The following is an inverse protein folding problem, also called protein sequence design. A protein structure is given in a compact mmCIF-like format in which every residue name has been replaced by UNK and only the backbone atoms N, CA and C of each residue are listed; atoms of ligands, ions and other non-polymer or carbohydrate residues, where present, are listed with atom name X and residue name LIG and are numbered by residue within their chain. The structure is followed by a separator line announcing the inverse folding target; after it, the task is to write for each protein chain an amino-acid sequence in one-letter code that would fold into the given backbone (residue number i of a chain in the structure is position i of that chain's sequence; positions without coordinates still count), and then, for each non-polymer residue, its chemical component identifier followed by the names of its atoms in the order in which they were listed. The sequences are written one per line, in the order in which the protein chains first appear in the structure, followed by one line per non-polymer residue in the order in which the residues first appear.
data_IF_759504903448
#
_entry.id   IF_759504903448
#
_cell.length_a   1.000
_cell.length_b   1.000
_cell.length_c   1.000
_cell.angle_alpha   90.00
_cell.angle_beta   90.00
_cell.angle_gamma   90.00
#
_symmetry.space_group_name_H-M   'P 1'
#
loop_
_entity.id
_entity.type
_entity.pdbx_description
1 polymer ?
#
# COMPACT_ATOMS: atom_id res chain seq x y z
N UNK A 1 15.01 -0.08 21.97
CA UNK A 1 15.16 1.71 21.86
C UNK A 1 14.43 1.86 20.64
N UNK A 2 13.43 2.48 20.40
CA UNK A 2 13.13 2.76 18.93
C UNK A 2 13.58 3.96 18.19
N UNK A 3 13.21 3.36 17.17
CA UNK A 3 14.10 4.89 15.87
C UNK A 3 13.24 6.31 16.04
N UNK A 4 13.11 7.43 15.87
CA UNK A 4 12.32 8.58 15.39
C UNK A 4 12.45 9.00 14.13
N UNK A 5 11.90 8.92 13.25
CA UNK A 5 11.45 9.14 11.77
C UNK A 5 10.06 9.80 11.90
N UNK A 6 10.35 11.20 10.70
CA UNK A 6 9.30 11.95 10.40
C UNK A 6 8.32 11.01 9.84
N UNK A 7 7.16 11.72 9.98
CA UNK A 7 6.00 10.94 9.53
C UNK A 7 4.70 11.71 8.74
N UNK A 8 4.28 10.86 7.42
CA UNK A 8 3.29 11.47 6.81
C UNK A 8 2.18 11.02 6.84
N UNK A 9 0.85 11.22 7.64
CA UNK A 9 0.23 10.84 7.50
C UNK A 9 -0.75 11.07 6.42
N UNK A 10 -1.37 9.97 5.63
CA UNK A 10 -2.12 9.87 4.65
C UNK A 10 -3.79 8.76 5.10
N UNK A 11 -4.59 8.91 4.15
CA UNK A 11 -5.81 8.33 3.89
C UNK A 11 -5.60 6.95 3.33
N UNK A 12 -4.94 6.52 2.91
CA UNK A 12 -4.79 4.67 2.95
C UNK A 12 -2.88 4.49 3.24
N UNK A 13 -2.83 3.35 3.07
CA UNK A 13 -1.43 2.72 4.09
C UNK A 13 -0.49 2.68 2.15
N UNK A 14 0.48 2.38 2.54
CA UNK A 14 1.64 2.30 1.80
C UNK A 14 2.00 1.47 1.62
N UNK A 15 2.62 0.27 0.55
CA UNK A 15 3.21 -0.97 0.60
C UNK A 15 4.81 -0.93 0.06
N UNK A 16 5.42 -1.37 0.49
CA UNK A 16 6.71 -1.79 0.34
C UNK A 16 7.20 -2.10 -1.40
N UNK A 17 8.06 -1.53 -1.95
CA UNK A 17 7.96 -1.77 -3.07
C UNK A 17 7.20 -1.00 -4.55
N UNK A 18 6.51 0.08 -3.37
CA UNK A 18 4.93 0.36 -4.29
C UNK A 18 5.75 2.26 -4.49
N UNK A 19 5.64 2.31 -5.75
CA UNK A 19 5.72 4.13 -5.83
C UNK A 19 4.45 4.91 -5.50
N UNK A 20 5.14 5.91 -4.96
CA UNK A 20 3.77 7.08 -4.18
C UNK A 20 4.43 8.08 -4.75
N UNK A 21 3.39 8.80 -6.05
CA UNK A 21 4.00 10.27 -6.15
C UNK A 21 2.97 11.41 -5.50
N UNK A 22 3.72 12.36 -5.05
CA UNK A 22 3.32 13.15 -4.23
C UNK A 22 3.26 14.65 -4.29
N UNK A 23 2.31 15.74 -4.72
CA UNK A 23 2.36 16.99 -5.10
C UNK A 23 2.17 17.48 -3.35
N UNK A 24 3.41 18.30 -2.81
CA UNK A 24 3.56 18.87 -1.55
C UNK A 24 3.57 20.05 -1.40
N UNK A 25 2.03 20.45 -0.91
CA UNK A 25 1.68 21.90 -1.06
C UNK A 25 1.49 22.25 0.52
N UNK A 26 1.21 21.86 1.64
CA UNK A 26 1.75 22.19 3.10
C UNK A 26 2.80 22.84 3.56
N UNK A 27 2.73 23.24 4.40
CA UNK A 27 4.31 24.43 5.19
C UNK A 27 4.83 23.46 5.66
N UNK A 28 4.71 22.48 6.89
CA UNK A 28 4.82 21.47 7.43
C UNK A 28 5.38 20.31 6.57
N UNK A 29 4.78 20.26 5.40
CA UNK A 29 5.67 18.90 4.49
C UNK A 29 6.70 19.69 3.68
N UNK A 30 6.13 20.81 3.41
CA UNK A 30 7.60 21.34 2.42
C UNK A 30 8.79 21.84 3.62
N UNK A 31 8.40 22.02 4.92
CA UNK A 31 10.09 21.84 5.84
C UNK A 31 10.31 20.07 5.61
N UNK A 32 9.51 19.31 5.61
CA UNK A 32 10.03 17.55 5.93
C UNK A 32 10.87 17.02 4.63
N UNK A 33 10.20 17.61 3.47
CA UNK A 33 11.05 17.49 2.05
C UNK A 33 12.20 18.20 2.24
N UNK A 34 12.11 19.81 2.66
CA UNK A 34 13.19 20.76 2.59
C UNK A 34 14.71 19.38 3.69
N UNK A 35 14.28 19.32 4.46
CA UNK A 35 15.01 18.65 5.89
C UNK A 35 15.75 17.38 5.28
N UNK A 36 14.91 16.60 4.70
CA UNK A 36 15.29 15.23 3.73
C UNK A 36 16.52 15.22 2.71
N UNK A 37 16.10 16.37 1.69
CA UNK A 37 16.67 16.95 0.94
C UNK A 37 18.16 17.87 1.02
N UNK A 38 18.27 18.45 2.12
CA UNK A 38 19.40 18.95 2.48
C UNK A 38 20.11 17.82 3.42
N UNK A 39 19.61 16.69 3.93
CA UNK A 39 20.57 15.70 4.60
C UNK A 39 21.19 14.98 3.57
N UNK A 40 23.06 15.21 4.15
CA UNK A 40 23.74 14.43 3.59
C UNK A 40 24.29 13.19 3.97
N UNK A 41 23.91 12.61 4.85
CA UNK A 41 24.29 11.31 5.40
C UNK A 41 24.42 10.00 4.55
N UNK A 42 24.98 9.38 4.19
CA UNK A 42 24.72 8.44 2.95
C UNK A 42 24.45 7.62 3.76
N UNK A 43 24.35 7.11 5.18
CA UNK A 43 23.95 5.72 5.26
C UNK A 43 22.52 5.35 5.84
N UNK A 44 21.80 6.80 5.94
CA UNK A 44 20.26 6.95 6.23
C UNK A 44 19.42 7.63 4.78
N UNK A 45 18.77 6.58 4.27
CA UNK A 45 17.76 6.92 3.63
C UNK A 45 17.29 8.06 3.42
N UNK A 46 17.12 8.45 2.48
CA UNK A 46 15.74 10.11 2.54
C UNK A 46 14.70 9.42 2.57
N UNK A 47 14.15 9.31 3.65
CA UNK A 47 13.24 8.34 4.21
C UNK A 47 12.06 9.25 5.54
N UNK A 48 11.07 9.42 4.79
CA UNK A 48 9.97 9.72 5.96
C UNK A 48 8.76 7.91 6.16
N UNK A 49 7.78 8.26 7.19
CA UNK A 49 7.35 6.90 7.28
C UNK A 49 6.26 7.87 6.84
N UNK A 50 5.14 6.59 5.84
CA UNK A 50 3.58 6.53 5.62
C UNK A 50 2.75 6.07 6.71
N UNK A 51 1.46 6.26 7.19
CA UNK A 51 0.83 6.03 7.94
C UNK A 51 -0.60 6.54 7.63
N UNK A 52 -1.40 5.66 7.62
CA UNK A 52 -2.62 5.94 7.39
C UNK A 52 -3.87 6.43 8.73
N UNK A 53 -4.85 7.00 7.81
CA UNK A 53 -5.59 7.73 9.17
C UNK A 53 -6.53 7.00 9.86
N UNK A 54 -7.40 6.81 10.43
CA UNK A 54 -8.84 5.62 10.55
C UNK A 54 -9.79 6.98 10.48
N UNK A 55 -10.67 6.62 9.71
CA UNK A 55 -12.21 7.14 9.16
C UNK A 55 -12.85 7.77 10.31
N UNK A 56 -13.13 8.88 10.31
CA UNK A 56 -14.05 9.62 11.28
C UNK A 56 -13.57 9.72 12.22
N UNK A 57 -12.72 10.42 12.95
CA UNK A 57 -11.23 10.85 13.72
C UNK A 57 -10.85 12.21 13.40
N UNK A 58 -11.74 13.84 13.58
CA UNK A 58 -11.76 14.48 12.64
C UNK A 58 -10.29 15.20 13.95
N UNK A 59 -9.26 15.35 13.46
CA UNK A 59 -7.51 15.50 14.29
C UNK A 59 -7.43 16.61 15.30
N UNK A 60 -8.61 17.69 15.19
CA UNK A 60 -9.01 18.72 16.28
C UNK A 60 -9.79 18.06 17.45
N UNK A 61 -9.76 16.48 17.40
CA UNK A 61 -10.49 16.23 19.13
C UNK A 61 -9.40 15.01 19.50
N UNK A 62 -8.44 14.35 19.24
CA UNK A 62 -8.38 13.11 19.23
C UNK A 62 -7.07 13.54 19.56
N UNK A 63 -6.13 12.32 20.27
CA UNK A 63 -4.71 12.52 20.62
C UNK A 63 -4.18 11.98 19.29
N UNK A 64 -3.34 12.66 18.50
CA UNK A 64 -2.83 12.52 17.41
C UNK A 64 -2.21 10.64 16.59
N UNK A 65 -1.51 10.06 17.87
CA UNK A 65 -1.67 8.71 18.35
C UNK A 65 -2.89 7.51 18.06
N UNK A 66 -4.18 8.45 18.59
CA UNK A 66 -5.37 7.39 18.68
C UNK A 66 -5.94 7.60 16.96
N UNK A 67 -5.39 8.74 15.99
CA UNK A 67 -6.16 9.28 15.09
C UNK A 67 -5.56 7.80 13.82
N UNK A 68 -4.30 7.53 14.05
CA UNK A 68 -3.71 6.99 12.89
C UNK A 68 -3.12 5.51 13.48
N UNK A 69 -3.05 4.48 12.28
CA UNK A 69 -2.81 2.67 12.18
C UNK A 69 -1.89 2.66 12.69
N UNK A 70 -1.47 1.76 14.12
CA UNK A 70 -0.37 1.61 14.33
C UNK A 70 0.88 1.00 13.64
N UNK A 71 0.70 0.34 12.49
CA UNK A 71 1.50 0.22 10.93
C UNK A 71 1.57 1.24 9.95
N UNK A 72 2.87 1.37 9.64
CA UNK A 72 3.31 2.04 8.43
C UNK A 72 4.27 1.28 7.49
N UNK A 73 4.34 2.32 6.31
CA UNK A 73 5.68 1.78 5.69
C UNK A 73 6.38 3.17 4.91
N UNK A 74 7.71 3.30 5.69
CA UNK A 74 8.45 3.92 5.01
C UNK A 74 8.45 4.52 3.54
N UNK A 75 8.52 5.27 3.51
CA UNK A 75 9.04 6.08 1.75
C UNK A 75 10.33 6.86 1.42
N UNK A 76 10.79 6.17 0.81
CA UNK A 76 12.34 6.38 0.42
C UNK A 76 11.79 7.70 -0.57
N UNK A 77 12.75 8.70 -0.35
CA UNK A 77 12.67 9.57 -1.38
C UNK A 77 13.43 9.07 -2.95
N UNK A 78 12.97 9.21 -4.12
CA UNK A 78 13.84 8.76 -5.24
C UNK A 78 13.85 9.96 -6.22
N UNK A 79 12.86 11.19 -6.52
CA UNK A 79 13.14 12.56 -7.13
C UNK A 79 12.29 13.61 -6.63
N UNK A 80 12.63 14.63 -6.45
CA UNK A 80 12.26 15.87 -5.77
C UNK A 80 12.66 16.93 -6.68
N UNK A 81 11.44 17.66 -7.41
CA UNK A 81 11.61 18.18 -8.22
C UNK A 81 10.69 19.91 -7.47
N UNK A 82 11.56 20.61 -7.04
CA UNK A 82 10.74 21.94 -6.46
C UNK A 82 9.86 22.71 -7.61
N UNK A 83 8.64 23.62 -7.05
CA UNK A 83 7.64 24.16 -7.94
C UNK A 83 7.90 25.42 -7.83
N UNK A 84 7.35 26.34 -8.86
CA UNK A 84 7.28 27.74 -8.62
C UNK A 84 6.43 28.02 -7.70
N UNK A 85 5.31 27.35 -7.21
CA UNK A 85 4.56 28.11 -5.17
C UNK A 85 5.37 27.56 -4.11
N UNK A 86 6.76 27.31 -4.66
CA UNK A 86 7.15 27.09 -3.48
C UNK A 86 6.71 25.47 -2.83
N UNK A 87 6.19 24.66 -3.27
CA UNK A 87 5.72 23.30 -3.32
C UNK A 87 6.95 22.76 -3.57
N UNK A 88 6.61 21.07 -3.59
CA UNK A 88 7.39 20.09 -4.14
C UNK A 88 6.36 19.14 -5.06
N UNK A 89 6.85 18.59 -6.10
CA UNK A 89 7.07 17.55 -6.84
C UNK A 89 8.01 16.08 -6.27
N UNK A 90 7.47 15.10 -5.68
CA UNK A 90 8.32 14.09 -5.46
C UNK A 90 7.88 12.88 -5.56
N UNK A 91 8.86 11.93 -5.79
CA UNK A 91 8.48 10.85 -6.35
C UNK A 91 9.14 9.50 -5.17
N UNK A 92 8.32 8.72 -4.53
CA UNK A 92 8.72 7.81 -3.31
C UNK A 92 8.99 6.46 -3.83
N UNK A 93 9.78 5.17 -2.79
CA UNK A 93 9.25 3.91 -3.37
C UNK A 93 8.76 3.22 -1.48
N UNK A 94 8.07 3.23 -1.57
CA UNK A 94 7.98 2.15 -0.45
C UNK A 94 9.03 1.05 0.18
N UNK A 95 9.36 1.26 1.03
CA UNK A 95 10.53 0.17 1.78
C UNK A 95 10.21 -0.79 2.64
N UNK A 96 10.69 -0.01 4.21
CA UNK A 96 10.41 -1.45 5.66
C UNK A 96 9.09 -0.69 5.81
N UNK A 97 8.35 -1.74 6.65
CA UNK A 97 7.57 -1.55 7.28
C UNK A 97 7.85 -1.27 8.82
N UNK A 98 7.16 -0.24 9.78
CA UNK A 98 7.19 0.09 11.25
C UNK A 98 6.17 -0.30 11.55
N UNK A 99 6.20 -0.47 13.17
CA UNK A 99 5.10 0.00 13.69
C UNK A 99 5.51 1.17 15.06
N UNK A 100 4.76 1.92 15.22
CA UNK A 100 4.27 3.20 15.77
C UNK A 100 4.19 2.70 18.00
N UNK A 101 5.68 2.82 18.36
CA UNK A 101 5.65 3.22 19.13
C UNK A 101 4.72 4.40 20.42
N UNK A 102 5.41 5.06 19.63
CA UNK A 102 5.31 6.83 20.17
C UNK A 102 4.85 7.93 18.84
N UNK A 103 4.64 9.17 18.94
CA UNK A 103 3.86 10.17 18.73
C UNK A 103 4.34 11.22 18.98
N UNK A 104 5.66 11.54 18.38
CA UNK A 104 6.31 12.91 18.72
C UNK A 104 5.45 14.05 18.41
N UNK A 105 5.05 15.44 18.71
CA UNK A 105 3.64 16.30 18.41
C UNK A 105 5.16 17.56 19.03
N UNK A 106 5.72 18.23 18.09
CA UNK A 106 6.21 19.55 18.21
C UNK A 106 5.97 20.64 17.25
N UNK A 107 6.32 21.63 17.52
CA UNK A 107 6.79 23.65 17.11
C UNK A 107 8.05 23.26 16.23
N UNK A 108 8.96 22.52 16.64
CA UNK A 108 10.05 22.62 15.70
C UNK A 108 10.67 21.04 15.64
N UNK A 109 10.38 20.22 14.87
CA UNK A 109 9.91 20.35 13.24
C UNK A 109 8.59 20.31 13.34
N UNK A 110 7.82 21.16 12.19
CA UNK A 110 6.38 21.96 12.20
C UNK A 110 5.89 19.66 11.70
N UNK A 111 6.23 19.03 11.14
CA UNK A 111 5.75 17.71 11.05
C UNK A 111 5.60 16.33 12.23
N UNK A 112 4.89 15.71 12.06
CA UNK A 112 4.71 14.57 12.89
C UNK A 112 6.04 13.84 12.95
N UNK A 113 6.32 13.21 14.22
CA UNK A 113 7.64 12.52 14.39
C UNK A 113 7.19 11.13 15.18
N UNK A 114 7.51 9.64 14.80
CA UNK A 114 7.19 9.04 15.94
C UNK A 114 8.45 7.68 16.17
N UNK A 115 8.69 7.50 17.49
CA UNK A 115 9.52 6.65 17.80
C UNK A 115 8.87 5.27 17.33
N UNK A 116 9.56 4.41 16.28
CA UNK A 116 8.85 3.34 15.65
C UNK A 116 9.97 1.77 16.24
N UNK A 117 9.21 0.76 15.68
CA UNK A 117 10.03 -0.07 15.76
C UNK A 117 10.23 -1.40 14.36
N UNK A 118 10.63 -1.73 13.85
CA UNK A 118 10.80 -1.92 12.61
C UNK A 118 10.57 -3.23 12.77
N UNK A 119 9.62 -3.51 11.71
CA UNK A 119 9.05 -5.10 11.16
C UNK A 119 9.65 -6.08 10.61
N UNK A 120 10.53 -7.47 10.90
CA UNK A 120 11.30 -7.64 9.69
C UNK A 120 10.03 -8.81 9.64
N UNK A 121 9.96 -9.05 7.99
CA UNK A 121 9.47 -10.86 7.93
C UNK A 121 9.34 -11.84 8.56
N UNK A 122 8.56 -12.20 9.15
CA UNK A 122 8.82 -13.67 9.26
C UNK A 122 9.11 -14.45 9.20
N UNK A 123 9.43 -14.86 7.86
CA UNK A 123 9.69 -15.95 7.24
C UNK A 123 11.62 -15.99 6.79
N UNK A 124 11.99 -14.48 6.79
CA UNK A 124 13.15 -14.09 6.80
C UNK A 124 13.82 -14.19 8.47
N UNK A 125 13.04 -14.33 9.08
CA UNK A 125 13.34 -14.55 10.92
C UNK A 125 14.11 -16.13 10.76
N UNK A 126 12.47 -17.32 10.59
CA UNK A 126 12.51 -18.56 10.30
C UNK A 126 13.95 -18.75 9.61
N UNK A 127 14.52 -18.42 8.15
CA UNK A 127 15.12 -18.68 7.49
C UNK A 127 16.83 -18.04 8.64
N UNK A 128 16.88 -17.14 9.31
CA UNK A 128 18.08 -16.73 9.88
C UNK A 128 18.31 -17.37 11.27
N UNK A 129 16.88 -17.89 11.78
CA UNK A 129 17.33 -18.31 12.97
C UNK A 129 17.50 -20.06 13.00
N UNK A 130 17.25 -20.75 12.02
CA UNK A 130 16.98 -22.37 11.64
C UNK A 130 16.68 -23.01 12.95
N UNK A 131 14.91 -23.31 12.87
CA UNK A 131 14.47 -24.49 13.81
C UNK A 131 13.51 -24.04 14.56
N UNK A 132 12.62 -24.63 15.06
CA UNK A 132 11.29 -24.05 15.66
C UNK A 132 10.34 -23.50 15.89
N UNK A 133 9.01 -23.61 15.48
CA UNK A 133 7.59 -23.86 16.50
C UNK A 133 6.53 -24.56 15.49
N UNK A 134 6.14 -25.68 16.73
CA UNK A 134 4.84 -25.11 16.28
C UNK A 134 3.94 -26.51 15.71
N UNK A 135 4.53 -27.66 14.94
CA UNK A 135 3.92 -29.25 15.11
C UNK A 135 4.86 -30.07 14.81
N UNK A 136 4.63 -30.64 16.10
CA UNK A 136 5.06 -31.77 16.64
C UNK A 136 5.58 -32.98 14.97
N UNK A 137 6.19 -33.26 13.55
CA UNK A 137 5.64 -33.95 12.58
C UNK A 137 5.98 -35.09 13.53
N UNK A 138 5.26 -36.64 12.99
CA UNK A 138 5.90 -37.77 13.51
C UNK A 138 7.44 -38.03 13.41
N UNK A 139 7.95 -38.64 14.33
CA UNK A 139 9.26 -38.51 14.85
C UNK A 139 10.39 -39.44 13.88
N UNK A 140 9.67 -38.87 12.92
CA UNK A 140 10.45 -39.36 11.29
C UNK A 140 10.47 -38.56 10.02
N UNK A 141 9.98 -37.30 10.35
CA UNK A 141 9.68 -36.21 9.48
C UNK A 141 11.19 -35.25 9.80
N UNK A 142 11.88 -35.46 8.15
CA UNK A 142 13.01 -34.39 8.48
C UNK A 142 12.88 -33.20 8.11
N UNK A 143 13.63 -32.18 8.45
CA UNK A 143 13.06 -30.79 8.07
C UNK A 143 13.34 -30.45 6.79
N UNK A 144 13.88 -31.33 5.77
CA UNK A 144 13.97 -31.23 4.48
C UNK A 144 12.25 -31.35 4.11
N UNK A 145 11.61 -32.25 4.30
CA UNK A 145 10.20 -32.61 3.82
C UNK A 145 9.18 -31.73 4.26
N UNK A 146 9.76 -31.33 5.65
CA UNK A 146 8.66 -30.19 6.04
C UNK A 146 8.99 -28.72 5.28
N UNK A 147 10.22 -28.43 5.15
CA UNK A 147 10.21 -27.34 4.29
C UNK A 147 10.12 -27.24 2.61
N UNK A 148 10.21 -28.44 2.45
CA UNK A 148 9.26 -28.67 1.18
C UNK A 148 7.70 -28.85 0.89
N UNK A 149 7.02 -29.56 2.12
CA UNK A 149 6.23 -29.42 1.83
C UNK A 149 5.22 -27.56 2.17
N UNK A 150 6.39 -27.12 3.21
CA UNK A 150 5.75 -25.66 3.32
C UNK A 150 6.02 -24.40 1.78
N UNK A 151 7.34 -24.62 1.23
CA UNK A 151 7.55 -24.49 0.04
C UNK A 151 6.66 -24.86 -1.16
N UNK A 152 6.29 -25.92 -1.30
CA UNK A 152 5.24 -26.25 -2.21
C UNK A 152 3.76 -25.77 -2.24
N UNK A 153 3.53 -25.72 -0.51
CA UNK A 153 2.09 -24.90 -0.24
C UNK A 153 2.27 -23.70 -0.09
N UNK A 154 3.72 -22.69 -0.63
CA UNK A 154 3.44 -21.25 -0.69
C UNK A 154 3.51 -20.89 -2.06
N UNK A 155 3.83 -22.23 -2.96
CA UNK A 155 4.15 -22.15 -4.40
C UNK A 155 2.85 -21.94 -5.22
N UNK A 156 1.58 -22.91 -4.88
CA UNK A 156 0.33 -23.04 -4.67
C UNK A 156 -0.60 -21.84 -4.13
N UNK A 157 -0.73 -21.00 -3.20
CA UNK A 157 -0.96 -20.17 -2.74
C UNK A 157 -0.43 -18.66 -3.78
N UNK A 158 0.94 -18.87 -4.01
CA UNK A 158 1.37 -17.76 -4.84
C UNK A 158 0.57 -18.20 -6.20
N UNK A 159 0.15 -18.97 -6.74
CA UNK A 159 -0.61 -19.43 -8.21
C UNK A 159 -1.56 -19.05 -8.17
N UNK A 160 -2.22 -19.49 -7.19
CA UNK A 160 -3.72 -19.25 -6.66
C UNK A 160 -4.32 -18.01 -6.28
N UNK A 161 -3.38 -17.09 -5.95
CA UNK A 161 -3.33 -15.27 -5.66
C UNK A 161 -3.32 -14.77 -7.07
N UNK A 162 -1.83 -14.95 -7.46
CA UNK A 162 -1.95 -14.51 -9.37
C UNK A 162 -3.58 -15.07 -9.97
N UNK A 163 -3.78 -15.89 -10.22
CA UNK A 163 -5.07 -16.27 -11.06
C UNK A 163 -6.10 -15.52 -9.80
N UNK A 164 -6.28 -15.71 -8.87
CA UNK A 164 -7.48 -14.87 -8.87
C UNK A 164 -7.53 -13.47 -8.83
N UNK A 165 -6.49 -12.77 -8.44
CA UNK A 165 -6.25 -11.17 -8.85
C UNK A 165 -6.18 -11.12 -10.46
N UNK A 166 -5.67 -11.41 -11.46
CA UNK A 166 -5.89 -11.35 -12.89
C UNK A 166 -7.40 -11.65 -13.48
N UNK A 167 -8.51 -12.67 -12.66
CA UNK A 167 -9.62 -12.35 -12.77
C UNK A 167 -10.28 -10.96 -12.65
N UNK A 168 -10.14 -10.78 -10.66
CA UNK A 168 -10.33 -9.66 -10.25
C UNK A 168 -9.99 -8.31 -11.46
N UNK A 169 -8.96 -8.30 -11.76
CA UNK A 169 -8.83 -6.95 -12.47
C UNK A 169 -9.55 -6.98 -13.48
N UNK A 170 -9.85 -8.18 -14.91
CA UNK A 170 -10.28 -8.71 -15.70
C UNK A 170 -11.78 -8.00 -15.62
N UNK A 171 -12.54 -8.72 -14.61
CA UNK A 171 -13.68 -8.05 -14.00
C UNK A 171 -14.00 -6.82 -13.78
N UNK A 172 -13.13 -6.07 -12.81
CA UNK A 172 -12.99 -4.39 -12.78
C UNK A 172 -13.05 -4.21 -13.69
N UNK A 173 -12.41 -4.03 -15.06
CA UNK A 173 -11.76 -3.39 -16.24
C UNK A 173 -13.22 -3.63 -16.65
N UNK A 174 -13.78 -4.81 -16.97
CA UNK A 174 -14.87 -4.93 -17.90
C UNK A 174 -16.19 -4.24 -16.82
N UNK A 175 -16.67 -4.04 -15.64
CA UNK A 175 -17.34 -3.49 -15.83
C UNK A 175 -17.04 -1.80 -15.39
N UNK A 176 -15.93 -1.15 -15.42
CA UNK A 176 -15.66 -0.10 -15.62
C UNK A 176 -16.10 0.55 -17.15
N UNK A 177 -15.15 -0.20 -18.01
CA UNK A 177 -15.72 -0.05 -19.33
C UNK A 177 -16.47 0.14 -19.99
N UNK A 178 -18.10 -1.05 -19.29
CA UNK A 178 -19.34 -0.43 -19.37
C UNK A 178 -19.81 0.14 -19.13
N UNK A 179 -19.81 1.08 -17.99
CA UNK A 179 -20.10 2.28 -16.99
C UNK A 179 -19.78 3.40 -17.68
N UNK A 180 -19.18 3.51 -19.16
CA UNK A 180 -18.63 5.50 -20.09
C UNK A 180 -19.54 4.98 -21.16
N UNK A 181 -20.50 4.52 -21.64
CA UNK A 181 -21.16 4.56 -22.45
C UNK A 181 -22.30 4.92 -22.69
N UNK A 182 -22.03 6.28 -22.27
CA UNK A 182 -23.13 7.19 -22.09
C UNK A 182 -22.76 9.00 -22.91
N UNK A 183 -23.05 8.76 -24.43
CA UNK A 183 -22.53 9.45 -25.50
C UNK A 183 -22.14 10.52 -24.95
N UNK A 184 -23.32 11.39 -23.91
CA UNK A 184 -23.06 13.22 -23.66
C UNK A 184 -22.31 13.38 -22.92
N UNK A 185 -21.24 12.74 -22.21
CA UNK A 185 -20.18 13.23 -21.43
C UNK A 185 -18.90 13.47 -22.61
N UNK A 186 -18.70 12.79 -22.94
CA UNK A 186 -17.38 12.81 -24.23
C UNK A 186 -17.31 14.21 -24.69
N UNK A 187 -18.56 14.91 -25.36
CA UNK A 187 -18.82 16.20 -25.75
C UNK A 187 -17.89 17.26 -25.25
N UNK A 188 -17.77 17.52 -23.47
CA UNK A 188 -17.45 17.78 -22.88
C UNK A 188 -15.93 17.67 -22.10
N UNK A 189 -15.03 16.72 -22.60
CA UNK A 189 -14.18 16.31 -22.17
C UNK A 189 -12.82 16.38 -23.50
N UNK A 190 -13.56 16.74 -24.93
CA UNK A 190 -13.10 16.85 -26.27
C UNK A 190 -12.58 18.09 -25.76
N UNK A 191 -13.24 18.90 -25.20
CA UNK A 191 -12.98 20.71 -24.90
C UNK A 191 -11.62 21.05 -23.58
N UNK A 192 -11.52 19.97 -22.95
CA UNK A 192 -10.02 19.80 -21.92
C UNK A 192 -9.11 19.57 -22.38
N UNK A 193 -8.80 18.81 -23.35
CA UNK A 193 -7.88 18.59 -23.99
C UNK A 193 -6.78 17.40 -23.31
N UNK A 194 -7.95 16.36 -22.91
CA UNK A 194 -7.57 15.14 -22.11
C UNK A 194 -7.81 14.04 -23.02
N UNK A 195 -7.33 13.44 -23.66
CA UNK A 195 -7.73 12.48 -24.89
C UNK A 195 -8.16 10.78 -23.89
N UNK A 196 -9.09 11.09 -23.82
CA UNK A 196 -9.83 10.01 -23.54
C UNK A 196 -10.35 9.04 -24.31
N UNK A 197 -9.69 8.09 -24.29
CA UNK A 197 -9.99 6.86 -24.90
C UNK A 197 -8.99 5.12 -24.69
N UNK A 198 -8.11 5.47 -24.09
CA UNK A 198 -6.55 4.52 -24.48
C UNK A 198 -6.39 4.11 -23.06
N UNK A 199 -6.79 4.55 -21.64
CA UNK A 199 -6.81 4.40 -20.30
C UNK A 199 -7.18 2.82 -20.30
N UNK A 200 -8.47 2.57 -20.01
CA UNK A 200 -8.89 1.10 -19.96
C UNK A 200 -8.31 -0.16 -20.34
N UNK A 201 -7.40 0.02 -21.64
CA UNK A 201 -6.38 -1.11 -22.24
C UNK A 201 -5.53 -1.00 -21.66
N UNK A 202 -5.09 0.03 -21.03
CA UNK A 202 -3.78 0.24 -20.30
C UNK A 202 -3.53 -0.38 -18.93
N UNK A 203 -4.57 -0.19 -18.22
CA UNK A 203 -4.91 -0.80 -16.69
C UNK A 203 -4.33 -2.14 -16.14
N UNK A 204 -5.36 -2.80 -17.34
CA UNK A 204 -5.30 -4.50 -17.93
C UNK A 204 -4.06 -5.08 -18.14
N UNK A 205 -3.23 -4.26 -19.18
CA UNK A 205 -1.51 -4.19 -19.34
C UNK A 205 -1.31 -4.38 -18.66
N UNK A 206 -1.35 -3.05 -17.75
CA UNK A 206 0.18 -2.49 -16.58
C UNK A 206 0.06 -3.56 -15.78
N UNK A 207 -0.99 -4.29 -14.94
CA UNK A 207 -1.30 -5.24 -14.10
C UNK A 207 -0.63 -6.03 -14.50
N UNK A 208 -0.58 -6.63 -15.77
CA UNK A 208 0.15 -7.94 -16.18
C UNK A 208 1.17 -7.48 -16.13
N UNK A 209 1.55 -6.53 -17.04
CA UNK A 209 3.16 -6.26 -16.95
C UNK A 209 4.00 -6.30 -15.15
N UNK A 210 2.87 -5.70 -14.32
CA UNK A 210 3.36 -6.09 -12.82
C UNK A 210 3.46 -6.79 -12.37
N UNK A 211 2.50 -8.02 -13.17
CA UNK A 211 2.75 -9.20 -12.64
C UNK A 211 3.74 -10.30 -12.91
N UNK A 212 4.03 -10.13 -14.40
CA UNK A 212 4.94 -10.36 -15.01
C UNK A 212 6.21 -10.08 -14.33
N UNK A 213 6.53 -9.00 -13.81
CA UNK A 213 7.87 -8.36 -12.99
C UNK A 213 7.90 -8.82 -11.58
N UNK A 214 6.98 -9.39 -11.03
CA UNK A 214 7.29 -10.31 -9.46
C UNK A 214 7.31 -11.30 -10.20
N UNK A 215 6.56 -11.86 -11.02
CA UNK A 215 7.37 -13.27 -11.48
C UNK A 215 6.25 -14.40 -10.32
N UNK A 216 7.43 -14.94 -9.42
CA UNK A 216 7.43 -15.85 -8.65
C UNK A 216 7.90 -15.51 -7.25
N UNK A 217 8.43 -14.47 -6.66
CA UNK A 217 8.63 -13.40 -5.70
C UNK A 217 6.78 -13.62 -5.25
N UNK A 218 6.86 -14.36 -3.89
CA UNK A 218 5.55 -14.32 -2.97
C UNK A 218 5.63 -12.95 -2.65
N UNK A 219 6.77 -12.62 -1.68
CA UNK A 219 6.78 -11.47 -1.33
C UNK A 219 6.07 -10.21 -1.92
N UNK A 220 6.85 -10.12 -2.83
CA UNK A 220 6.29 -8.77 -4.11
C UNK A 220 4.91 -9.09 -4.38
N UNK A 221 4.36 -10.29 -4.57
CA UNK A 221 3.16 -10.63 -5.26
C UNK A 221 2.31 -10.07 -3.92
N UNK A 222 2.46 -10.57 -3.17
CA UNK A 222 1.32 -9.96 -1.40
C UNK A 222 1.26 -8.20 -2.08
N UNK A 223 2.34 -7.59 -1.79
CA UNK A 223 2.59 -6.28 -1.83
C UNK A 223 1.66 -5.70 -2.97
N UNK A 224 1.73 -6.31 -4.30
CA UNK A 224 1.32 -5.79 -5.54
C UNK A 224 -0.27 -6.11 -5.63
N UNK A 225 -0.61 -7.06 -4.97
CA UNK A 225 -2.30 -7.88 -4.24
C UNK A 225 -3.05 -6.73 -3.63
N UNK A 226 -1.67 -6.62 -2.47
CA UNK A 226 -2.86 -5.39 -1.39
C UNK A 226 -3.01 -3.94 -1.64
N UNK A 227 -1.63 -3.38 -2.60
CA UNK A 227 -1.91 -1.79 -3.26
C UNK A 227 -2.97 -1.72 -4.37
N UNK A 228 -3.07 -2.84 -5.19
CA UNK A 228 -4.17 -2.57 -6.55
C UNK A 228 -5.13 -2.85 -6.42
N UNK A 229 -5.48 -4.31 -5.24
CA UNK A 229 -7.18 -4.68 -5.21
C UNK A 229 -7.93 -3.22 -4.33
N UNK A 230 -8.84 -3.33 -5.07
CA UNK A 230 -9.94 -1.89 -4.70
C UNK A 230 -10.49 -2.69 -3.07
N UNK A 231 -10.07 -2.31 -1.98
CA UNK A 231 -10.15 -2.77 -0.69
C UNK A 231 -10.09 -2.23 0.11
N UNK A 232 -11.18 -2.00 1.35
CA UNK A 232 -11.49 -1.13 2.23
C UNK A 232 -9.50 -0.95 3.02
N UNK A 233 -10.11 0.76 3.47
CA UNK A 233 -8.52 0.73 4.30
C UNK A 233 -8.24 -0.08 5.22
N UNK A 234 -8.94 -0.32 6.30
CA UNK A 234 -8.98 -1.68 7.30
C UNK A 234 -8.18 -2.91 6.62
N UNK A 235 -9.08 -3.47 5.56
CA UNK A 235 -8.13 -4.69 5.03
C UNK A 235 -6.54 -4.34 4.41
N UNK A 236 -6.17 -3.52 3.92
CA UNK A 236 -5.16 -3.07 3.53
C UNK A 236 -4.45 -2.73 5.02
N UNK A 237 -4.71 -2.17 5.57
CA UNK A 237 -4.31 -1.95 6.79
C UNK A 237 -3.75 -3.37 7.57
N UNK A 238 -4.96 -4.44 7.43
CA UNK A 238 -4.66 -5.66 7.95
C UNK A 238 -3.73 -6.40 7.23
N UNK A 239 -3.41 -6.23 5.84
CA UNK A 239 -2.64 -6.61 4.91
C UNK A 239 -1.17 -6.23 5.24
N UNK A 240 -1.02 -5.23 5.54
CA UNK A 240 0.16 -4.26 6.09
C UNK A 240 0.96 -4.45 7.46
N UNK A 241 -0.38 -4.93 8.30
CA UNK A 241 0.26 -5.03 9.24
C UNK A 241 0.73 -7.02 9.49
N UNK A 242 0.30 -7.74 8.55
CA UNK A 242 0.30 -9.24 8.58
C UNK A 242 2.23 -9.16 8.09
N UNK A 243 2.79 -9.89 9.35
CA UNK A 243 4.18 -9.92 8.93
C UNK A 243 4.62 -11.41 8.41
N UNK A 244 3.91 -12.38 8.45
CA UNK A 244 4.59 -14.02 6.95
C UNK A 244 3.56 -13.13 6.14
N UNK A 245 4.59 -13.25 5.00
CA UNK A 245 4.09 -13.64 3.55
C UNK A 245 3.23 -14.85 3.20
N UNK A 246 3.55 -15.64 3.44
CA UNK A 246 2.03 -16.62 3.37
C UNK A 246 0.53 -16.62 4.06
N UNK A 247 0.81 -15.97 5.34
CA UNK A 247 -0.36 -15.34 5.84
C UNK A 247 -1.13 -14.22 5.18
N UNK A 248 -0.19 -13.36 4.55
CA UNK A 248 -0.64 -12.39 4.42
C UNK A 248 -1.35 -12.77 2.46
N UNK A 249 -0.59 -14.04 1.66
CA UNK A 249 -1.06 -14.51 0.80
C UNK A 249 -2.92 -15.32 0.89
N UNK A 250 -2.79 -15.76 1.82
CA UNK A 250 -3.93 -16.58 2.19
C UNK A 250 -5.28 -15.31 2.73
N UNK A 251 -5.17 -14.69 3.36
CA UNK A 251 -5.50 -13.14 3.85
C UNK A 251 -6.29 -12.91 2.45
N UNK A 252 -5.18 -12.70 1.57
CA UNK A 252 -5.42 -12.24 -0.01
C UNK A 252 -6.54 -12.40 -0.99
N UNK A 253 -5.71 -14.27 -0.78
CA UNK A 253 -6.75 -15.12 -1.47
C UNK A 253 -8.30 -15.28 -1.21
N UNK A 254 -8.35 -14.99 0.39
CA UNK A 254 -10.49 -14.72 0.67
C UNK A 254 -10.44 -13.54 0.31
N UNK A 255 -9.84 -12.50 0.78
CA UNK A 255 -10.59 -11.34 -0.30
C UNK A 255 -10.58 -11.16 -1.55
N UNK A 256 -9.66 -11.23 -2.25
CA UNK A 256 -10.13 -11.55 -3.67
C UNK A 256 -11.50 -12.23 -3.82
N UNK A 257 -11.75 -13.06 -3.44
CA UNK A 257 -13.09 -14.18 -3.52
C UNK A 257 -14.28 -13.22 -2.86
N UNK A 258 -14.34 -12.85 -2.11
CA UNK A 258 -15.14 -11.84 -1.51
C UNK A 258 -15.49 -10.71 -2.08
N UNK A 259 -14.59 -10.06 -2.98
CA UNK A 259 -14.46 -8.83 -3.72
C UNK A 259 -15.30 -9.33 -5.15
N UNK A 260 -14.93 -10.57 -5.53
CA UNK A 260 -15.07 -11.09 -6.84
C UNK A 260 -16.16 -11.69 -6.71
N UNK A 261 -16.84 -11.93 -5.95
CA UNK A 261 -18.60 -12.74 -5.21
C UNK A 261 -19.24 -10.92 -5.55
N UNK A 262 -18.89 -10.41 -4.92
CA UNK A 262 -20.00 -8.88 -4.80
C UNK A 262 -19.58 -8.55 -6.68
N UNK A 263 -18.87 -8.27 -7.02
CA UNK A 263 -18.57 -7.54 -8.13
C UNK A 263 -19.80 -8.59 -9.11
N UNK A 264 -19.58 -9.84 -8.88
CA UNK A 264 -20.53 -10.19 -9.99
C UNK A 264 -22.30 -10.49 -9.39
N UNK A 265 -22.26 -10.39 -8.29
CA UNK A 265 -23.92 -10.58 -7.56
C UNK A 265 -24.26 -9.12 -7.97
N UNK A 266 -23.25 -7.87 -7.37
CA UNK A 266 -24.11 -6.86 -7.26
C UNK A 266 -23.58 -5.67 -9.07
N UNK A 267 -22.95 -6.16 -9.70
CA UNK A 267 -22.59 -5.86 -10.72
C UNK A 267 -21.79 -4.82 -11.36
N UNK A 268 -21.45 -4.38 -9.87
CA UNK A 268 -20.84 -2.89 -9.42
C UNK A 268 -19.39 -2.68 -9.23
N UNK A 269 -18.44 -1.95 -9.38
CA UNK A 269 -17.55 -1.59 -8.90
C UNK A 269 -16.95 -0.72 -7.90
N UNK A 270 -16.75 -1.13 -6.65
CA UNK A 270 -16.58 0.10 -5.71
C UNK A 270 -15.74 1.11 -5.47
N UNK A 271 -16.76 2.18 -5.91
CA UNK A 271 -15.84 3.91 -5.89
C UNK A 271 -15.63 4.00 -4.67
N UNK A 272 -14.48 4.49 -4.53
CA UNK A 272 -13.35 5.02 -2.83
C UNK A 272 -14.23 5.77 -2.52
N UNK A 273 -14.76 5.59 -1.35
CA UNK A 273 -15.33 6.55 -0.95
C UNK A 273 -14.95 8.14 -0.55
N UNK A 274 -13.50 8.22 -0.86
CA UNK A 274 -12.55 9.58 -1.31
C UNK A 274 -13.27 10.18 -2.50
N UNK A 275 -13.79 9.40 -3.41
CA UNK A 275 -14.51 10.31 -4.74
C UNK A 275 -16.11 10.59 -4.31
N UNK A 276 -16.54 10.67 -3.28
CA UNK A 276 -17.86 11.14 -2.79
C UNK A 276 -17.62 11.98 -1.73
N UNK A 277 -16.45 12.26 -1.47
CA UNK A 277 -15.99 13.15 -0.45
C UNK A 277 -15.67 14.08 -1.33
N UNK A 278 -16.34 14.71 -2.26
CA UNK A 278 -16.29 16.09 -2.94
C UNK A 278 -15.91 17.29 -2.01
N UNK A 279 -15.38 18.29 -2.17
CA UNK A 279 -15.25 19.66 -1.09
C UNK A 279 -16.52 20.11 -0.79
N UNK A 280 -17.22 19.86 0.30
CA UNK A 280 -18.26 20.40 0.81
C UNK A 280 -17.88 21.69 1.04
N UNK A 281 -18.92 22.38 -0.82
CA UNK A 281 -19.29 23.85 -1.05
C UNK A 281 -19.91 24.44 0.13
N UNK A 282 -19.57 25.35 1.01
CA UNK A 282 -20.35 26.04 1.67
C UNK A 282 -20.80 26.85 0.93
N UNK A 283 -22.50 26.51 1.62
CA UNK A 283 -23.72 27.39 0.79
C UNK A 283 -23.75 28.19 1.97
#
# INVERSE_FOLDING_TARGET
MGELIPLFPLSSPLFPGVVLPLQIFEPRYRRLVADLASSTDPRRPRSFGVVAIRQGWEVERVAPAEALFDVGCTAVLRAVTPQADGGYRIVTVGADRFRLLDVVVGDDPPYLQAEVEWLQEEEAAEEAAGDADGLTPPDTASDEVVSSVARGSLSVLVRSVSDLFARYVTEVAALRGGLDADEEDAELLADLGLDGDDDLGQAGSETAALLRQVGDDARGLSYLVASAALLTTEDRQSLLAESATRRRLAAESRLLRRELTILRELGAVPVPLQQFAGPLTPN
#
